data_IF_040536689296
#
_entry.id   IF_040536689296
#
_cell.length_a   1.000
_cell.length_b   1.000
_cell.length_c   1.000
_cell.angle_alpha   90.00
_cell.angle_beta   90.00
_cell.angle_gamma   90.00
#
_symmetry.space_group_name_H-M   'P 1'
#
loop_
_entity.id
_entity.type
_entity.pdbx_description
1 polymer ?
#
# COMPACT_ATOMS: atom_id res chain seq x y z
N UNK A 1 8.43 37.13 7.32
CA UNK A 1 7.28 36.19 7.13
C UNK A 1 8.19 34.78 6.10
N UNK A 2 8.84 35.02 5.66
CA UNK A 2 9.94 33.98 4.89
C UNK A 2 9.37 32.34 4.86
N UNK A 3 10.07 32.31 6.58
CA UNK A 3 10.44 31.00 7.23
C UNK A 3 8.40 30.09 7.34
N UNK A 4 7.58 30.63 6.76
CA UNK A 4 6.12 29.85 6.58
C UNK A 4 6.11 29.77 5.06
N UNK A 5 6.71 30.03 4.11
CA UNK A 5 6.74 29.82 3.07
C UNK A 5 7.10 28.50 2.12
N UNK A 6 8.09 27.98 2.71
CA UNK A 6 9.01 27.17 2.46
C UNK A 6 8.88 25.52 4.05
N UNK A 7 8.89 24.43 2.98
CA UNK A 7 9.02 23.27 4.21
C UNK A 7 10.76 23.04 3.62
N UNK A 8 11.13 22.59 5.20
CA UNK A 8 12.53 22.30 5.49
C UNK A 8 13.85 22.47 3.97
N UNK A 9 14.78 21.74 4.54
CA UNK A 9 15.82 22.47 3.75
C UNK A 9 15.92 20.98 3.04
N UNK A 10 16.42 21.27 1.52
CA UNK A 10 16.69 20.07 0.33
C UNK A 10 17.38 18.89 0.85
N UNK A 11 17.20 18.12 1.51
CA UNK A 11 18.07 17.07 1.91
C UNK A 11 17.46 15.40 1.56
N UNK A 12 16.54 15.70 1.19
CA UNK A 12 16.15 13.71 0.71
C UNK A 12 16.92 13.76 -0.47
N UNK A 13 17.09 12.30 -0.58
CA UNK A 13 17.68 11.46 -1.32
C UNK A 13 16.24 11.07 -2.46
N UNK A 14 17.03 10.28 -3.60
CA UNK A 14 15.73 9.45 -4.30
C UNK A 14 15.47 8.01 -3.53
N UNK A 15 16.39 7.54 -2.98
CA UNK A 15 15.49 6.96 -1.77
C UNK A 15 14.67 6.86 -1.23
N UNK A 16 14.74 8.24 -0.40
CA UNK A 16 13.63 8.39 0.97
C UNK A 16 12.39 8.61 -0.15
N UNK A 17 12.34 9.23 -1.29
CA UNK A 17 11.35 9.46 -2.00
C UNK A 17 10.86 8.17 -2.60
N UNK A 18 11.47 7.00 -3.01
CA UNK A 18 10.96 6.14 -3.40
C UNK A 18 10.35 5.46 -1.99
N UNK A 19 10.63 5.34 -0.79
CA UNK A 19 10.48 4.83 0.55
C UNK A 19 8.85 5.25 0.79
N UNK A 20 8.75 6.96 0.41
CA UNK A 20 7.57 7.38 0.70
C UNK A 20 6.44 6.53 -0.31
N UNK A 21 6.47 6.58 -1.57
CA UNK A 21 5.63 5.91 -1.98
C UNK A 21 5.35 3.96 -1.57
N UNK A 22 6.54 4.02 -1.71
CA UNK A 22 6.69 2.05 -1.68
C UNK A 22 5.98 2.21 -0.09
N UNK A 23 6.04 2.82 0.96
CA UNK A 23 5.77 2.86 2.34
C UNK A 23 4.65 2.76 2.12
N UNK A 24 3.84 4.05 1.36
CA UNK A 24 2.30 4.68 1.40
C UNK A 24 2.06 3.09 0.85
N UNK A 25 2.06 2.46 -0.34
CA UNK A 25 1.16 1.47 -0.83
C UNK A 25 1.23 0.33 -0.04
N UNK A 26 2.42 -0.03 0.89
CA UNK A 26 1.93 -0.91 1.59
C UNK A 26 1.93 -2.20 1.24
N UNK A 27 3.08 -3.21 0.74
CA UNK A 27 2.89 -3.96 -0.39
C UNK A 27 2.60 -5.05 0.21
N UNK A 28 3.03 -5.09 1.91
CA UNK A 28 2.27 -6.55 2.19
C UNK A 28 0.85 -6.39 3.06
N UNK A 29 0.60 -5.18 3.22
CA UNK A 29 -0.80 -4.78 3.72
C UNK A 29 -2.05 -5.53 2.65
N UNK A 30 -1.19 -4.65 1.71
CA UNK A 30 -2.12 -4.94 0.18
C UNK A 30 -2.47 -6.65 -0.65
N UNK A 31 -1.02 -7.24 -0.37
CA UNK A 31 -0.94 -8.16 -0.19
C UNK A 31 -2.44 -9.12 0.65
N UNK A 32 -2.25 -9.08 1.89
CA UNK A 32 -2.88 -9.71 3.22
C UNK A 32 -4.21 -9.12 2.90
N UNK A 33 -4.18 -7.86 2.67
CA UNK A 33 -6.07 -7.52 2.61
C UNK A 33 -6.58 -7.04 1.78
N UNK A 34 -6.08 -6.88 0.36
CA UNK A 34 -6.96 -5.90 -1.03
C UNK A 34 -6.27 -6.63 -2.07
N UNK A 35 -5.18 -7.30 -2.48
CA UNK A 35 -5.22 -8.50 -3.16
C UNK A 35 -6.50 -9.30 -3.09
N UNK A 36 -6.64 -10.24 -1.80
CA UNK A 36 -8.15 -10.80 -1.56
C UNK A 36 -9.74 -10.17 -2.61
N UNK A 37 -9.41 -8.53 -1.99
CA UNK A 37 -10.47 -8.72 -2.59
C UNK A 37 -10.55 -7.98 -4.02
N UNK A 38 -9.72 -8.35 -5.16
CA UNK A 38 -9.27 -8.57 -6.41
C UNK A 38 -9.79 -10.03 -6.79
N UNK A 39 -9.60 -10.80 -6.17
CA UNK A 39 -10.24 -11.70 -6.36
C UNK A 39 -11.80 -12.47 -6.40
N UNK A 40 -12.38 -11.18 -5.08
CA UNK A 40 -13.87 -11.69 -5.04
C UNK A 40 -14.18 -11.19 -3.82
N UNK A 41 -12.98 -11.59 -2.75
CA UNK A 41 -13.33 -11.81 -1.41
C UNK A 41 -13.72 -10.54 -1.23
N UNK A 42 -14.66 -9.63 -1.68
CA UNK A 42 -15.25 -8.47 -1.24
C UNK A 42 -17.22 -8.69 -0.95
N UNK A 43 -17.98 -7.59 -0.57
CA UNK A 43 -19.53 -7.36 -0.19
C UNK A 43 -20.26 -8.19 -1.54
N UNK A 44 -19.86 -8.06 -2.73
CA UNK A 44 -20.09 -8.01 -3.95
C UNK A 44 -20.02 -9.32 -4.63
N UNK A 45 -19.52 -10.07 -4.21
CA UNK A 45 -18.61 -11.53 -4.45
C UNK A 45 -18.18 -11.09 -6.28
N UNK A 46 -17.94 -10.33 -6.01
CA UNK A 46 -17.32 -10.32 -7.76
C UNK A 46 -15.78 -9.74 -7.50
N UNK A 47 -15.24 -10.71 -8.56
CA UNK A 47 -13.36 -10.59 -8.94
C UNK A 47 -13.57 -11.00 -9.92
N UNK A 48 -12.41 -10.97 -10.32
CA UNK A 48 -11.31 -12.02 -11.12
C UNK A 48 -10.99 -13.70 -11.11
N UNK A 49 -11.41 -13.67 -9.64
CA UNK A 49 -11.08 -15.28 -9.34
C UNK A 49 -10.04 -15.41 -9.40
N UNK A 50 -9.74 -16.78 -10.10
CA UNK A 50 -8.38 -17.22 -10.64
C UNK A 50 -7.04 -16.15 -11.24
N UNK A 51 -8.22 -15.82 -12.44
CA UNK A 51 -7.29 -14.64 -13.36
C UNK A 51 -7.07 -13.00 -12.60
N UNK A 52 -6.82 -13.35 -10.64
CA UNK A 52 -6.40 -12.51 -10.35
C UNK A 52 -4.78 -11.74 -10.64
N UNK A 53 -3.87 -12.42 -10.78
CA UNK A 53 -2.40 -11.96 -11.07
C UNK A 53 -2.99 -11.44 -12.54
N UNK A 54 -3.49 -11.64 -13.35
CA UNK A 54 -3.97 -11.15 -14.85
C UNK A 54 -4.69 -9.78 -14.36
N UNK A 55 -5.43 -9.46 -13.45
CA UNK A 55 -6.01 -8.30 -13.02
C UNK A 55 -5.32 -7.45 -12.60
N UNK A 56 -4.04 -7.94 -11.81
CA UNK A 56 -3.25 -6.97 -10.98
C UNK A 56 -2.43 -6.69 -11.96
N UNK A 57 -1.79 -7.16 -13.61
CA UNK A 57 -1.24 -6.80 -14.67
C UNK A 57 -1.72 -6.05 -15.56
N UNK A 58 -3.13 -5.55 -15.67
CA UNK A 58 -3.96 -4.91 -16.17
C UNK A 58 -4.21 -3.36 -15.16
N UNK A 59 -4.32 -3.33 -13.77
CA UNK A 59 -3.93 -2.74 -12.80
C UNK A 59 -2.18 -1.77 -12.69
N UNK A 60 -1.81 -2.54 -12.99
CA UNK A 60 -0.28 -2.61 -12.94
C UNK A 60 0.35 -1.21 -13.68
N UNK A 61 -0.32 -1.94 -15.25
CA UNK A 61 -0.47 -1.11 -16.87
C UNK A 61 -0.99 0.17 -16.43
N UNK A 62 -2.63 -0.15 -16.13
CA UNK A 62 -2.72 1.37 -15.93
C UNK A 62 -2.30 2.61 -14.79
N UNK A 63 -1.82 1.73 -13.72
CA UNK A 63 -1.08 2.74 -12.76
C UNK A 63 0.18 3.34 -13.52
N UNK A 64 0.59 2.72 -14.47
CA UNK A 64 1.77 2.91 -14.20
C UNK A 64 1.91 4.27 -15.80
N UNK A 65 0.59 4.35 -16.42
CA UNK A 65 -0.01 5.27 -17.15
C UNK A 65 -0.16 6.26 -16.39
N UNK A 66 -1.14 6.06 -15.42
CA UNK A 66 -1.11 7.30 -14.55
C UNK A 66 0.08 7.88 -14.15
N UNK A 67 1.44 7.02 -13.42
CA UNK A 67 2.69 7.46 -13.14
C UNK A 67 3.30 7.82 -14.27
N UNK A 68 2.76 7.66 -14.93
CA UNK A 68 3.94 8.82 -16.02
C UNK A 68 3.53 9.91 -16.01
N UNK A 69 2.37 10.23 -16.43
CA UNK A 69 1.53 11.67 -16.48
C UNK A 69 2.04 12.36 -15.41
N UNK A 70 2.21 11.70 -14.19
CA UNK A 70 2.41 12.55 -12.95
C UNK A 70 3.94 12.79 -12.72
N UNK A 71 4.36 11.88 -13.30
CA UNK A 71 6.14 12.16 -13.60
C UNK A 71 6.27 12.89 -14.77
N UNK A 72 5.54 13.29 -15.35
CA UNK A 72 5.67 14.76 -16.38
C UNK A 72 5.51 15.81 -15.66
N UNK A 73 4.46 16.30 -14.99
CA UNK A 73 3.97 17.04 -14.01
C UNK A 73 5.35 17.68 -12.99
N UNK A 74 5.93 16.57 -12.47
CA UNK A 74 6.83 16.28 -11.68
C UNK A 74 8.12 16.52 -11.89
N UNK A 75 8.35 16.66 -13.26
CA UNK A 75 9.58 17.56 -13.78
C UNK A 75 9.32 18.88 -14.11
N UNK A 76 8.29 19.60 -13.97
CA UNK A 76 8.35 21.10 -13.89
C UNK A 76 7.43 21.92 -13.13
N UNK A 77 6.75 20.93 -12.31
CA UNK A 77 6.27 21.53 -10.70
C UNK A 77 7.07 20.93 -9.68
N UNK A 78 7.54 21.38 -8.70
CA UNK A 78 8.52 21.20 -7.83
C UNK A 78 7.44 21.79 -6.24
N UNK A 79 6.55 21.91 -6.22
CA UNK A 79 5.65 22.30 -4.91
C UNK A 79 4.97 21.04 -4.19
N UNK A 80 4.91 21.19 -2.60
CA UNK A 80 4.39 20.15 -1.91
C UNK A 80 3.18 19.51 -1.77
N UNK A 81 2.25 20.59 -2.06
CA UNK A 81 0.60 20.31 -3.09
C UNK A 81 0.29 18.65 -4.16
N UNK A 82 1.41 18.41 -4.57
CA UNK A 82 1.60 17.52 -5.65
C UNK A 82 0.73 17.51 -6.39
N UNK A 83 -0.58 16.76 -6.01
CA UNK A 83 -1.55 16.15 -7.66
C UNK A 83 -2.50 18.10 -7.64
N UNK A 84 -2.40 18.52 -6.11
CA UNK A 84 -3.27 19.66 -5.87
C UNK A 84 -2.86 20.37 -6.99
N UNK A 85 -1.52 20.51 -7.01
CA UNK A 85 -0.57 21.77 -8.18
C UNK A 85 -0.60 21.19 -9.48
N UNK A 86 -0.97 19.77 -9.46
CA UNK A 86 -0.51 19.62 -11.15
C UNK A 86 -1.92 20.36 -12.11
N UNK A 87 -3.21 19.58 -11.02
CA UNK A 87 -4.79 19.78 -11.14
C UNK A 87 -4.77 21.57 -11.57
N UNK A 88 -4.26 22.21 -10.91
CA UNK A 88 -4.43 23.96 -10.43
C UNK A 88 -3.91 24.11 -11.32
N UNK A 89 -2.54 23.40 -12.28
CA UNK A 89 -2.22 24.08 -13.22
C UNK A 89 -2.63 23.75 -14.81
N UNK A 90 -3.59 22.33 -14.57
CA UNK A 90 -3.79 22.10 -15.62
C UNK A 90 -5.12 22.12 -16.12
N UNK A 91 -6.08 22.58 -15.11
CA UNK A 91 -7.36 22.83 -15.25
C UNK A 91 -8.09 24.04 -14.28
N UNK A 92 -7.01 24.88 -13.67
CA UNK A 92 -7.30 25.99 -13.02
C UNK A 92 -7.99 25.92 -11.41
N UNK A 93 -7.47 27.32 -10.77
CA UNK A 93 -7.65 27.06 -9.44
C UNK A 93 -8.77 26.71 -8.72
N UNK A 94 -10.12 26.76 -9.04
CA UNK A 94 -11.35 25.78 -8.77
C UNK A 94 -11.44 24.21 -8.90
N UNK A 95 -11.07 23.29 -9.72
CA UNK A 95 -11.05 22.37 -10.22
C UNK A 95 -9.88 22.10 -9.71
N UNK A 96 -8.66 22.83 -9.25
CA UNK A 96 -7.33 21.88 -8.12
C UNK A 96 -7.77 22.04 -7.10
N UNK A 97 -8.01 23.17 -6.32
CA UNK A 97 -9.09 23.59 -4.82
C UNK A 97 -9.74 22.42 -4.22
N UNK A 98 -10.94 21.86 -5.48
CA UNK A 98 -11.44 20.98 -5.11
C UNK A 98 -10.68 19.26 -5.20
N UNK A 99 -10.09 19.07 -6.22
CA UNK A 99 -9.43 17.79 -6.26
C UNK A 99 -8.15 17.76 -4.90
N UNK A 100 -7.76 18.91 -4.31
CA UNK A 100 -7.15 18.80 -3.06
C UNK A 100 -7.65 18.80 -2.16
N UNK A 101 -8.88 19.18 -1.91
CA UNK A 101 -9.60 18.69 -0.42
C UNK A 101 -9.76 17.17 -0.87
N UNK A 102 -10.71 16.81 -2.23
CA UNK A 102 -11.26 15.55 -1.66
C UNK A 102 -9.70 14.80 -1.70
N UNK A 103 -8.49 14.71 -2.70
CA UNK A 103 -7.76 13.79 -2.03
C UNK A 103 -6.73 13.81 -0.81
N UNK A 104 -6.62 15.35 -0.24
CA UNK A 104 -5.74 15.40 0.94
C UNK A 104 -6.96 15.00 2.17
N UNK A 105 -8.57 14.86 2.16
CA UNK A 105 -9.47 14.52 2.69
C UNK A 105 -9.28 13.01 2.45
N UNK A 106 -9.14 12.25 1.72
CA UNK A 106 -9.13 10.88 1.68
C UNK A 106 -8.15 10.40 2.19
N UNK A 107 -7.25 11.36 2.41
CA UNK A 107 -5.73 10.34 2.85
C UNK A 107 -5.53 10.73 4.20
N UNK A 108 -6.69 11.78 5.02
CA UNK A 108 -6.51 12.01 6.72
C UNK A 108 -7.68 10.65 7.01
N UNK A 109 -8.66 10.81 6.22
CA UNK A 109 -9.60 9.78 6.68
C UNK A 109 -8.81 8.22 6.80
N UNK A 110 -8.11 8.04 5.22
CA UNK A 110 -7.19 6.75 5.22
C UNK A 110 -6.50 6.74 6.67
N UNK A 111 -5.25 7.81 6.52
CA UNK A 111 -4.24 7.57 7.80
C UNK A 111 -4.85 7.42 8.85
N UNK A 112 -6.51 7.59 9.48
CA UNK A 112 -7.65 7.90 10.15
C UNK A 112 -8.23 5.83 10.28
N UNK A 113 -8.16 5.60 9.39
CA UNK A 113 -8.93 4.49 9.68
C UNK A 113 -7.51 3.02 9.84
N UNK A 114 -6.03 3.81 9.14
CA UNK A 114 -4.68 3.22 9.54
C UNK A 114 -4.73 2.85 10.96
N UNK A 115 -4.61 3.94 11.50
CA UNK A 115 -5.10 3.88 13.14
C UNK A 115 -5.60 3.16 13.89
N UNK A 116 -6.88 2.99 13.67
CA UNK A 116 -7.90 2.16 13.85
C UNK A 116 -7.52 1.04 13.90
N UNK A 117 -7.28 0.46 12.56
CA UNK A 117 -7.11 -0.78 12.17
C UNK A 117 -6.13 -1.81 13.14
N UNK A 118 -4.83 -0.71 12.99
CA UNK A 118 -3.83 -0.97 13.98
C UNK A 118 -4.09 -1.53 15.12
N UNK A 119 -4.52 -0.79 15.84
CA UNK A 119 -4.79 -1.06 17.21
C UNK A 119 -5.55 -2.20 17.22
N UNK A 120 -6.68 -2.66 16.52
CA UNK A 120 -7.46 -3.93 16.42
C UNK A 120 -6.42 -5.41 16.56
N UNK A 121 -5.38 -4.61 15.18
CA UNK A 121 -4.91 -6.23 15.30
C UNK A 121 -3.86 -6.23 15.90
N UNK A 122 -3.11 -5.07 16.58
CA UNK A 122 -2.17 -5.47 17.86
C UNK A 122 -2.91 -6.39 19.00
N UNK A 123 -4.04 -5.99 19.34
CA UNK A 123 -5.09 -6.24 20.17
C UNK A 123 -5.29 -7.67 20.14
N UNK A 124 -5.78 -8.22 19.04
CA UNK A 124 -6.21 -9.19 18.29
C UNK A 124 -5.30 -10.30 18.39
N UNK A 125 -3.83 -10.26 17.74
CA UNK A 125 -2.72 -11.38 17.95
C UNK A 125 -2.59 -11.06 19.57
N UNK A 126 -2.11 -10.09 20.28
CA UNK A 126 -1.45 -10.35 21.60
C UNK A 126 -2.47 -10.98 22.26
N UNK A 127 -4.00 -11.00 22.27
CA UNK A 127 -4.94 -11.77 22.50
C UNK A 127 -4.88 -13.04 22.24
N UNK A 128 -4.94 -14.02 20.96
CA UNK A 128 -4.61 -14.90 20.36
C UNK A 128 -3.27 -15.69 20.73
N UNK A 129 -2.14 -15.02 20.76
CA UNK A 129 -1.02 -15.77 20.59
C UNK A 129 -0.27 -15.29 22.12
N UNK A 130 -0.56 -14.34 22.74
CA UNK A 130 -0.37 -14.43 23.96
C UNK A 130 -1.30 -14.45 25.28
N UNK A 131 -2.62 -14.66 24.80
CA UNK A 131 -3.34 -14.59 26.44
C UNK A 131 -3.46 -12.94 26.61
N UNK A 132 -3.08 -12.16 26.34
CA UNK A 132 -2.93 -10.85 27.23
C UNK A 132 -4.15 -9.99 26.19
N UNK A 133 -5.41 -10.11 27.20
CA UNK A 133 -6.28 -8.54 26.78
C UNK A 133 -6.44 -7.65 27.99
N UNK A 134 -5.41 -7.49 28.60
CA UNK A 134 -5.51 -6.30 30.00
C UNK A 134 -5.57 -5.36 28.97
N UNK A 135 -5.34 -5.08 28.15
CA UNK A 135 -5.00 -3.13 27.32
C UNK A 135 -6.13 -3.42 26.24
N UNK A 136 -7.17 -2.59 26.54
CA UNK A 136 -8.22 -2.35 25.22
C UNK A 136 -7.73 -1.73 23.86
N UNK A 137 -8.46 -2.26 22.95
CA UNK A 137 -7.69 -2.28 21.31
C UNK A 137 -7.45 -0.06 21.54
N UNK A 138 -8.41 0.16 21.75
CA UNK A 138 -8.19 2.04 21.50
C UNK A 138 -6.52 2.79 21.94
N UNK A 139 -6.14 1.95 23.07
CA UNK A 139 -5.03 2.20 23.92
C UNK A 139 -4.03 2.16 22.84
N UNK A 140 -3.76 0.94 22.34
CA UNK A 140 -2.75 0.65 21.14
C UNK A 140 -3.37 1.99 20.19
N UNK A 141 -4.18 1.90 19.31
CA UNK A 141 -4.51 2.88 18.33
C UNK A 141 -4.09 4.74 18.81
N UNK A 142 -4.29 5.02 20.17
CA UNK A 142 -3.40 6.20 20.97
C UNK A 142 -1.86 5.97 21.37
N UNK A 143 -1.56 4.92 21.12
CA UNK A 143 -0.10 4.53 21.63
C UNK A 143 0.69 4.68 19.63
N UNK A 144 0.00 3.92 18.38
CA UNK A 144 0.13 4.42 17.44
C UNK A 144 0.22 5.68 16.93
N UNK A 145 -1.32 6.75 16.84
CA UNK A 145 -0.63 7.74 16.78
C UNK A 145 0.11 8.38 17.33
N UNK A 146 0.16 8.04 18.95
CA UNK A 146 1.73 9.22 19.41
C UNK A 146 2.74 8.50 18.96
N UNK A 147 3.24 7.80 18.21
CA UNK A 147 4.60 7.20 17.57
C UNK A 147 4.43 8.05 16.14
N UNK A 148 3.26 7.68 15.89
CA UNK A 148 3.55 8.68 13.92
C UNK A 148 3.24 10.07 14.37
N UNK A 149 3.07 10.50 15.83
CA UNK A 149 2.88 12.14 16.06
C UNK A 149 4.48 12.67 16.50
N UNK A 150 5.01 11.55 17.00
CA UNK A 150 6.44 11.72 17.07
C UNK A 150 7.50 11.69 15.95
N UNK A 151 7.64 10.63 15.05
CA UNK A 151 8.06 10.42 14.01
C UNK A 151 8.08 11.57 13.04
N UNK A 152 6.82 12.06 12.52
CA UNK A 152 6.78 13.52 12.49
C UNK A 152 7.37 14.11 12.63
N UNK A 153 7.30 14.81 14.11
CA UNK A 153 8.28 15.68 14.81
C UNK A 153 9.18 15.14 14.43
N UNK A 154 9.85 14.53 14.82
CA UNK A 154 11.55 14.10 14.24
C UNK A 154 12.00 14.69 12.90
N UNK A 155 10.99 14.61 11.97
CA UNK A 155 11.39 15.09 10.26
C UNK A 155 11.15 14.21 9.67
N UNK A 156 11.08 14.72 8.39
CA UNK A 156 10.51 13.88 6.98
C UNK A 156 11.66 12.85 7.23
N UNK A 157 13.25 13.07 7.15
CA UNK A 157 14.30 11.96 6.86
C UNK A 157 14.60 11.01 7.59
N UNK A 158 13.72 11.27 8.85
CA UNK A 158 13.62 10.11 9.77
C UNK A 158 12.31 9.42 9.69
N UNK A 159 11.59 10.23 9.34
CA UNK A 159 9.74 9.28 8.86
C UNK A 159 9.84 8.40 7.41
N UNK A 160 10.51 9.22 6.39
CA UNK A 160 10.90 8.26 5.26
C UNK A 160 12.15 6.97 5.39
N UNK A 161 13.22 6.94 6.54
CA UNK A 161 14.20 6.03 6.78
C UNK A 161 13.13 5.26 7.53
N UNK A 162 12.59 5.53 8.49
CA UNK A 162 11.41 4.10 9.29
C UNK A 162 9.97 3.97 8.13
N UNK A 163 9.49 4.52 7.45
CA UNK A 163 9.18 3.78 6.16
C UNK A 163 9.74 2.96 5.81
N UNK A 164 11.06 3.31 4.89
CA UNK A 164 11.46 2.14 4.50
C UNK A 164 12.15 1.02 4.84
N UNK A 165 12.74 1.27 6.46
CA UNK A 165 12.93 0.02 7.04
C UNK A 165 11.93 -0.90 7.28
N UNK A 166 10.73 -0.21 7.84
CA UNK A 166 9.57 -1.06 8.09
C UNK A 166 8.72 -1.94 6.76
N UNK A 167 8.93 -1.06 5.97
CA UNK A 167 8.81 -2.14 4.50
C UNK A 167 9.39 -2.86 3.67
N UNK A 168 10.85 -2.48 4.10
CA UNK A 168 11.97 -3.69 3.33
C UNK A 168 12.09 -4.82 4.47
N UNK A 169 11.70 -5.15 5.36
CA UNK A 169 11.70 -5.64 6.25
C UNK A 169 10.49 -6.82 6.17
N UNK A 170 9.11 -6.06 6.38
CA UNK A 170 7.79 -6.67 5.84
C UNK A 170 7.94 -7.19 4.34
N UNK A 171 8.31 -6.77 3.44
CA UNK A 171 7.99 -7.34 2.21
C UNK A 171 9.11 -8.09 2.11
N UNK A 172 10.80 -8.55 2.53
CA UNK A 172 11.47 -9.07 2.09
C UNK A 172 10.94 -10.50 3.11
N UNK A 173 10.38 -10.58 3.90
CA UNK A 173 9.70 -11.68 4.69
C UNK A 173 8.75 -12.19 3.91
N UNK A 174 7.63 -11.55 3.58
CA UNK A 174 6.47 -11.99 2.81
C UNK A 174 6.92 -12.47 1.14
N UNK A 175 7.99 -11.79 0.62
CA UNK A 175 7.93 -12.29 -0.44
C UNK A 175 9.02 -13.61 -0.37
N UNK A 176 9.82 -13.99 0.36
CA UNK A 176 10.28 -15.19 0.79
C UNK A 176 9.90 -16.16 0.93
N UNK A 177 8.41 -16.33 1.90
CA UNK A 177 7.51 -16.98 2.44
C UNK A 177 6.24 -17.46 0.53
N UNK A 178 6.16 -16.24 0.31
CA UNK A 178 5.53 -16.58 -1.05
C UNK A 178 6.06 -17.24 -1.95
N UNK A 179 7.44 -17.06 -2.11
CA UNK A 179 8.51 -18.16 -3.39
C UNK A 179 8.36 -19.23 -2.68
N UNK A 180 8.71 -19.63 -1.40
CA UNK A 180 8.12 -21.08 -0.79
C UNK A 180 7.07 -21.86 -0.89
N UNK A 181 5.94 -20.85 -0.76
CA UNK A 181 4.56 -20.93 -1.13
C UNK A 181 4.34 -21.94 -2.61
N UNK A 182 5.10 -20.54 -3.72
CA UNK A 182 5.03 -21.49 -5.26
C UNK A 182 5.92 -22.42 -5.09
N UNK A 183 6.88 -22.79 -4.89
CA UNK A 183 7.89 -23.54 -4.67
C UNK A 183 7.13 -25.12 -4.17
N UNK A 184 6.62 -25.12 -3.06
CA UNK A 184 5.98 -26.02 -2.38
C UNK A 184 4.49 -26.03 -3.45
N UNK A 185 3.55 -25.61 -4.05
CA UNK A 185 2.65 -26.14 -4.26
C UNK A 185 2.31 -27.17 -5.49
N UNK A 186 1.06 -27.58 -5.14
CA UNK A 186 1.57 -28.82 -6.16
C UNK A 186 1.62 -29.20 -7.41
N UNK A 187 0.88 -27.87 -8.28
CA UNK A 187 0.83 -27.61 -9.33
C UNK A 187 1.31 -26.34 -9.83
N UNK A 188 1.66 -25.97 -11.06
CA UNK A 188 1.72 -24.53 -11.60
C UNK A 188 0.77 -24.82 -12.74
N UNK A 189 0.28 -23.65 -12.89
CA UNK A 189 -0.85 -22.94 -13.78
C UNK A 189 -0.91 -21.73 -14.62
N UNK A 190 -0.48 -21.71 -15.48
CA UNK A 190 0.08 -19.80 -15.92
C UNK A 190 -1.27 -19.49 -16.54
N UNK A 191 -2.17 -20.31 -16.94
CA UNK A 191 -3.57 -20.00 -17.64
C UNK A 191 -4.17 -18.64 -16.77
N UNK A 192 -3.80 -18.94 -15.32
CA UNK A 192 -4.47 -17.41 -14.66
C UNK A 192 -4.24 -16.09 -14.95
N UNK A 193 -2.67 -15.72 -15.75
CA UNK A 193 -2.18 -14.94 -16.45
C UNK A 193 -3.08 -14.43 -17.71
N UNK A 194 -4.23 -15.25 -17.71
CA UNK A 194 -4.99 -14.71 -19.36
C UNK A 194 -6.58 -14.57 -18.83
N UNK A 195 -7.60 -13.98 -19.48
CA UNK A 195 -8.69 -13.56 -19.41
C UNK A 195 -9.53 -14.73 -19.32
N UNK A 196 -9.13 -15.94 -19.78
CA UNK A 196 -9.42 -17.47 -19.60
C UNK A 196 -9.94 -17.89 -18.03
N UNK A 197 -9.37 -17.32 -17.16
CA UNK A 197 -9.24 -18.07 -15.71
C UNK A 197 -10.38 -17.39 -14.93
N UNK A 198 -11.08 -16.60 -15.56
CA UNK A 198 -12.26 -16.19 -14.99
C UNK A 198 -13.33 -16.33 -14.99
N UNK A 199 -13.95 -17.32 -14.27
CA UNK A 199 -14.95 -17.79 -14.50
C UNK A 199 -16.46 -16.23 -13.90
N UNK A 200 -16.17 -15.72 -14.35
CA UNK A 200 -16.70 -14.18 -14.32
C UNK A 200 -16.66 -13.72 -15.36
N UNK A 201 -15.87 -13.59 -16.55
CA UNK A 201 -14.98 -13.40 -17.54
C UNK A 201 -14.53 -11.60 -17.66
N UNK A 202 -14.55 -10.83 -18.51
CA UNK A 202 -14.19 -9.49 -18.70
C UNK A 202 -14.99 -9.13 -17.31
N UNK A 203 -16.17 -9.31 -17.11
CA UNK A 203 -16.84 -8.28 -16.06
C UNK A 203 -16.07 -8.31 -14.46
N UNK A 204 -15.78 -9.73 -14.56
CA UNK A 204 -15.22 -9.78 -12.87
C UNK A 204 -13.90 -9.28 -13.27
N UNK A 205 -12.69 -9.75 -14.04
CA UNK A 205 -11.65 -9.09 -14.46
C UNK A 205 -11.81 -7.34 -14.63
N UNK A 206 -12.59 -6.83 -14.49
CA UNK A 206 -12.61 -5.15 -14.60
C UNK A 206 -13.19 -4.83 -13.43
N UNK A 207 -13.83 -5.69 -12.40
CA UNK A 207 -14.31 -5.25 -11.54
C UNK A 207 -12.94 -5.66 -10.17
N UNK A 208 -11.95 -6.35 -10.49
CA UNK A 208 -10.83 -6.98 -9.66
C UNK A 208 -9.99 -5.82 -10.05
N UNK A 209 -9.52 -5.66 -11.16
CA UNK A 209 -8.90 -4.46 -11.69
C UNK A 209 -9.09 -2.55 -10.76
N UNK A 210 -10.19 -2.79 -10.45
CA UNK A 210 -11.07 -1.63 -9.28
C UNK A 210 -10.07 -1.60 -8.12
N UNK A 211 -10.31 -2.69 -7.74
CA UNK A 211 -9.79 -3.19 -6.40
C UNK A 211 -8.28 -3.32 -6.64
N UNK A 212 -7.59 -3.37 -7.80
CA UNK A 212 -6.23 -3.45 -8.11
C UNK A 212 -5.36 -2.31 -8.39
N UNK A 213 -6.13 -1.10 -8.79
CA UNK A 213 -6.14 0.20 -8.10
C UNK A 213 -5.71 0.82 -7.37
N UNK A 214 -6.58 0.12 -6.28
CA UNK A 214 -6.40 0.52 -4.54
C UNK A 214 -5.02 0.05 -4.07
N UNK A 215 -4.03 -1.02 -4.43
CA UNK A 215 -3.38 -1.51 -4.45
C UNK A 215 -2.04 -0.70 -4.22
N UNK A 216 -2.33 0.00 -5.44
CA UNK A 216 -1.15 1.34 -5.67
C UNK A 216 -1.57 2.24 -5.44
N UNK A 217 -2.06 2.78 -4.33
CA UNK A 217 -2.56 3.60 -3.75
C UNK A 217 -1.83 4.45 -3.04
N UNK A 218 -1.34 5.79 -3.12
CA UNK A 218 -0.06 6.22 -2.69
C UNK A 218 1.54 6.12 -3.70
N UNK A 219 1.46 5.60 -4.68
CA UNK A 219 2.24 5.90 -5.76
C UNK A 219 2.73 7.36 -5.94
N UNK A 220 2.26 8.09 -6.24
CA UNK A 220 2.04 9.70 -6.39
C UNK A 220 2.96 10.19 -5.19
N UNK A 221 2.78 10.48 -3.81
CA UNK A 221 3.16 10.41 -2.67
C UNK A 221 4.51 11.46 -2.32
N UNK A 222 5.41 10.17 -3.06
CA UNK A 222 6.88 10.89 -3.68
C UNK A 222 6.87 12.62 -3.65
N UNK A 223 5.76 13.09 -4.55
CA UNK A 223 5.63 14.25 -5.35
C UNK A 223 5.70 15.28 -3.87
N UNK A 224 4.50 15.01 -2.70
CA UNK A 224 4.70 15.70 -1.23
C UNK A 224 5.94 16.09 -1.21
N UNK A 225 6.84 15.54 -1.49
CA UNK A 225 8.69 15.78 -0.75
C UNK A 225 9.33 16.69 -1.89
N UNK A 226 8.68 16.79 -2.38
CA UNK A 226 9.10 17.71 -3.61
C UNK A 226 10.61 19.06 -3.26
N UNK A 227 9.26 19.66 -2.54
CA UNK A 227 10.29 20.90 -1.71
C UNK A 227 11.49 20.46 -1.13
N UNK A 228 11.56 19.43 -0.29
CA UNK A 228 12.50 18.41 0.66
C UNK A 228 13.04 17.74 -0.02
N UNK A 229 13.14 17.66 -1.64
CA UNK A 229 14.26 17.18 -2.47
C UNK A 229 15.17 17.46 -2.60
N UNK A 230 16.63 16.91 -2.56
CA UNK A 230 17.62 17.68 -3.25
C UNK A 230 17.73 17.85 -4.66
N UNK A 231 17.15 17.20 -5.40
CA UNK A 231 16.86 17.11 -6.84
C UNK A 231 15.51 16.94 -7.28
N UNK A 232 14.67 17.22 -7.43
CA UNK A 232 12.91 16.94 -7.07
C UNK A 232 12.72 16.77 -8.81
N UNK A 233 13.02 17.31 -9.80
CA UNK A 233 13.10 17.69 -11.50
C UNK A 233 13.78 15.84 -12.07
N UNK A 234 14.54 15.66 -11.04
CA UNK A 234 14.76 13.83 -11.26
C UNK A 234 14.70 12.50 -10.73
N UNK A 235 14.77 13.04 -9.16
CA UNK A 235 14.14 11.81 -8.11
C UNK A 235 12.88 11.67 -8.24
N UNK A 236 11.79 12.79 -8.05
CA UNK A 236 10.33 12.57 -8.01
C UNK A 236 9.92 11.84 -9.09
N UNK A 237 10.32 12.00 -10.57
CA UNK A 237 9.83 11.03 -11.78
C UNK A 237 10.24 10.13 -11.88
N UNK A 238 11.79 10.09 -11.41
CA UNK A 238 12.59 8.35 -11.19
C UNK A 238 11.46 7.78 -9.83
N UNK A 239 11.20 8.14 -9.03
CA UNK A 239 10.41 7.57 -7.86
C UNK A 239 9.37 7.57 -8.21
N UNK A 240 8.13 7.90 -8.27
CA UNK A 240 7.37 7.55 -8.85
C UNK A 240 7.03 6.38 -9.84
N UNK A 241 7.66 6.55 -10.59
CA UNK A 241 7.85 5.31 -11.60
C UNK A 241 8.02 3.97 -11.23
N UNK A 242 9.58 4.31 -10.62
CA UNK A 242 10.27 3.28 -9.67
C UNK A 242 9.70 2.41 -8.96
N UNK A 243 8.28 2.75 -8.50
CA UNK A 243 7.91 2.53 -7.07
C UNK A 243 7.16 1.65 -7.25
N UNK A 244 6.36 2.18 -8.40
CA UNK A 244 5.51 1.35 -9.48
C UNK A 244 5.99 0.31 -9.92
N UNK A 245 6.78 -0.18 -10.29
CA UNK A 245 7.51 -0.72 -11.02
C UNK A 245 8.10 -1.84 -9.98
N UNK A 246 8.48 -1.96 -8.62
CA UNK A 246 8.86 -2.77 -8.15
C UNK A 246 7.62 -2.89 -7.22
N UNK A 247 6.85 -2.32 -7.05
CA UNK A 247 5.16 -3.05 -6.15
C UNK A 247 4.77 -3.97 -7.08
N UNK A 248 4.58 -3.53 -8.55
CA UNK A 248 3.97 -4.02 -9.15
C UNK A 248 4.49 -5.69 -9.30
N UNK A 249 5.55 -5.84 -9.11
CA UNK A 249 6.46 -7.29 -9.22
C UNK A 249 5.86 -8.11 -8.12
N UNK A 250 6.24 -7.49 -6.59
CA UNK A 250 6.23 -7.96 -5.40
C UNK A 250 4.52 -8.38 -5.64
N UNK A 251 3.00 -7.64 -6.31
CA UNK A 251 2.03 -7.93 -6.18
C UNK A 251 1.72 -9.05 -6.95
N UNK A 252 2.32 -9.28 -8.16
CA UNK A 252 2.08 -9.72 -9.39
C UNK A 252 2.73 -11.23 -8.71
N UNK A 253 3.60 -11.57 -7.90
CA UNK A 253 3.99 -12.79 -6.75
C UNK A 253 3.49 -12.85 -6.21
N UNK A 254 2.42 -11.85 -5.30
CA UNK A 254 1.54 -12.34 -4.01
C UNK A 254 0.47 -12.86 -4.71
N UNK A 255 0.02 -12.06 -5.80
CA UNK A 255 -1.10 -12.86 -6.57
C UNK A 255 -1.42 -14.27 -7.38
N UNK A 256 -0.09 -14.39 -7.45
CA UNK A 256 0.04 -15.83 -8.17
C UNK A 256 0.35 -16.65 -6.64
N UNK A 257 1.16 -16.16 -5.71
CA UNK A 257 1.70 -17.67 -4.85
C UNK A 257 -0.04 -18.00 -3.93
N UNK A 258 -0.71 -16.82 -3.81
CA UNK A 258 -2.14 -17.16 -3.12
C UNK A 258 -3.04 -18.00 -4.15
N UNK A 259 -3.34 -17.20 -5.50
CA UNK A 259 -3.98 -18.77 -6.32
C UNK A 259 -3.40 -19.86 -6.31
N UNK A 260 -1.80 -20.50 -6.82
CA UNK A 260 -1.03 -21.81 -6.30
C UNK A 260 -0.81 -22.24 -4.93
N UNK A 261 -1.37 -21.16 -4.17
CA UNK A 261 -1.03 -22.01 -2.83
C UNK A 261 -2.60 -22.66 -2.13
N UNK A 262 -3.65 -22.12 -2.96
CA UNK A 262 -4.66 -22.68 -2.89
C UNK A 262 -4.75 -23.71 -3.79
N UNK A 263 -4.07 -24.29 -4.61
CA UNK A 263 -4.43 -25.44 -5.34
C UNK A 263 -4.88 -24.63 -7.05
N UNK A 264 -5.24 -23.11 -7.21
CA UNK A 264 -5.75 -22.87 -8.04
C UNK A 264 -7.14 -23.58 -8.05
N UNK A 265 -7.71 -23.83 -7.19
CA UNK A 265 -9.47 -23.86 -6.90
C UNK A 265 -10.26 -22.53 -6.39
N UNK A 266 -10.97 -22.41 -7.01
CA UNK A 266 -11.89 -20.81 -6.87
C UNK A 266 -12.81 -20.93 -5.59
N UNK A 267 -13.34 -22.17 -5.17
CA UNK A 267 -14.32 -22.40 -4.09
C UNK A 267 -13.01 -22.58 -2.90
N UNK A 268 -11.96 -22.89 -2.56
CA UNK A 268 -11.24 -22.84 -1.78
C UNK A 268 -10.54 -21.70 -1.54
N UNK A 269 -10.05 -20.80 -2.73
CA UNK A 269 -9.24 -19.19 -2.50
C UNK A 269 -10.67 -18.66 -2.02
N UNK A 270 -11.89 -18.61 -2.12
CA UNK A 270 -12.94 -17.63 -1.74
C UNK A 270 -13.62 -18.66 -0.87
N UNK A 271 -13.35 -19.47 0.07
CA UNK A 271 -14.12 -20.02 1.32
C UNK A 271 -13.71 -19.94 2.44
N UNK A 272 -13.01 -20.75 2.85
CA UNK A 272 -12.50 -20.96 4.50
C UNK A 272 -11.28 -19.60 4.82
N UNK A 273 -10.39 -19.93 3.70
CA UNK A 273 -9.66 -18.51 4.01
C UNK A 273 -9.72 -17.07 3.88
N UNK A 274 -11.03 -16.99 3.61
CA UNK A 274 -11.52 -15.75 3.17
C UNK A 274 -11.12 -14.66 4.25
N UNK A 275 -11.13 -14.51 5.17
CA UNK A 275 -10.92 -13.42 6.25
C UNK A 275 -9.36 -12.90 5.55
N UNK A 276 -8.17 -13.66 5.74
CA UNK A 276 -7.25 -13.41 5.45
C UNK A 276 -5.91 -14.87 4.81
N UNK A 277 -6.26 -15.01 2.93
CA UNK A 277 -5.32 -15.95 2.31
C UNK A 277 -3.92 -16.21 3.12
N UNK A 278 -3.18 -14.65 3.39
CA UNK A 278 -1.88 -14.57 3.78
C UNK A 278 -1.64 -15.77 4.59
N UNK A 279 -2.16 -15.44 5.95
CA UNK A 279 -2.18 -16.15 7.56
C UNK A 279 -2.78 -17.48 7.19
N UNK A 280 -3.69 -17.73 6.09
CA UNK A 280 -4.27 -19.26 5.78
C UNK A 280 -2.98 -20.07 5.61
N UNK A 281 -2.43 -19.22 4.47
CA UNK A 281 -1.05 -19.97 3.90
C UNK A 281 0.04 -20.19 4.88
N UNK A 282 0.24 -18.94 5.51
CA UNK A 282 0.92 -18.93 6.51
C UNK A 282 1.02 -19.78 7.96
N UNK A 283 -0.40 -20.61 7.88
CA UNK A 283 -0.45 -21.67 9.29
C UNK A 283 0.35 -22.80 8.62
N UNK A 284 0.36 -23.40 9.78
CA UNK A 284 0.76 -25.39 9.61
C UNK A 284 0.25 -26.26 8.58
N UNK A 285 0.89 -27.20 8.37
CA UNK A 285 0.85 -27.78 7.20
C UNK A 285 -0.30 -28.90 7.96
N UNK A 286 -0.26 -29.11 9.14
CA UNK A 286 -1.70 -29.87 9.58
C UNK A 286 -2.97 -29.87 9.27
N UNK A 287 -2.86 -28.13 9.23
CA UNK A 287 -4.37 -27.29 9.05
C UNK A 287 -4.50 -26.70 7.49
N UNK A 288 -3.49 -27.62 6.70
CA UNK A 288 -3.41 -26.76 5.33
C UNK A 288 -2.36 -25.62 5.01
N UNK A 289 -1.84 -24.85 5.73
CA UNK A 289 -1.01 -24.20 5.04
C UNK A 289 0.41 -24.77 4.93
N UNK A 290 1.38 -23.96 4.22
CA UNK A 290 2.50 -23.97 4.30
C UNK A 290 3.46 -23.78 5.05
N UNK A 291 3.51 -23.04 6.03
CA UNK A 291 4.42 -22.79 7.30
C UNK A 291 4.16 -23.05 8.39
N UNK A 292 4.06 -22.86 9.42
CA UNK A 292 4.45 -23.14 10.93
C UNK A 292 3.74 -22.38 11.49
N UNK A 293 3.54 -22.03 12.90
CA UNK A 293 3.40 -21.36 14.19
C UNK A 293 3.85 -20.30 14.16
N UNK A 294 5.35 -20.62 14.15
CA UNK A 294 6.40 -19.59 14.26
C UNK A 294 6.21 -18.31 12.96
N UNK A 295 5.79 -18.88 11.71
CA UNK A 295 5.76 -18.37 10.58
C UNK A 295 4.67 -17.09 10.51
N UNK A 296 3.50 -18.15 11.14
CA UNK A 296 2.68 -17.27 11.19
C UNK A 296 3.00 -16.27 12.09
N UNK A 297 2.84 -16.07 12.96
CA UNK A 297 3.43 -14.97 13.97
C UNK A 297 4.50 -14.09 13.54
N UNK A 298 5.45 -14.79 12.87
CA UNK A 298 5.82 -13.72 11.79
C UNK A 298 5.30 -12.67 10.42
N UNK A 299 4.61 -13.53 10.28
CA UNK A 299 3.59 -13.09 9.04
C UNK A 299 2.84 -11.70 9.57
N UNK A 300 2.09 -12.43 10.72
CA UNK A 300 1.28 -11.17 11.52
C UNK A 300 1.73 -10.37 12.06
N UNK A 301 3.38 -9.95 12.50
CA UNK A 301 4.23 -9.06 12.92
C UNK A 301 4.43 -8.09 11.63
N UNK A 302 4.86 -9.19 10.68
CA UNK A 302 5.46 -7.86 9.66
C UNK A 302 4.37 -7.21 8.83
N UNK A 303 3.27 -7.84 9.22
CA UNK A 303 1.73 -6.95 8.44
C UNK A 303 1.67 -5.55 9.06
N UNK A 304 1.55 -6.26 10.64
CA UNK A 304 1.43 -4.74 11.06
C UNK A 304 2.32 -3.72 11.03
N UNK A 305 3.72 -4.36 10.74
CA UNK A 305 5.36 -2.92 10.94
C UNK A 305 4.76 -2.30 9.73
N UNK A 306 4.14 -3.48 8.29
CA UNK A 306 3.89 -2.60 6.97
C UNK A 306 2.71 -1.47 7.24
N UNK A 307 1.74 -2.04 7.66
CA UNK A 307 0.35 -1.04 8.21
C UNK A 307 0.93 0.28 8.86
N UNK A 308 1.90 0.08 9.65
CA UNK A 308 2.51 1.21 10.14
C UNK A 308 3.31 1.96 9.64
N UNK A 309 3.87 1.84 8.40
CA UNK A 309 4.50 2.55 7.41
C UNK A 309 3.61 2.99 6.64
N UNK A 310 2.34 2.44 6.07
CA UNK A 310 1.51 2.97 5.51
C UNK A 310 0.60 4.11 6.78
N UNK A 311 0.46 4.03 7.70
CA UNK A 311 -0.08 5.38 8.43
C UNK A 311 1.18 6.06 8.60
N UNK A 312 2.40 6.08 8.60
CA UNK A 312 3.31 7.11 8.56
C UNK A 312 3.46 7.60 7.35
N UNK A 313 3.26 7.08 6.22
CA UNK A 313 3.23 7.41 4.66
C UNK A 313 2.03 8.83 4.33
N UNK A 314 0.35 8.12 4.66
CA UNK A 314 -0.47 9.00 4.60
C UNK A 314 -0.27 9.96 5.49
N UNK A 315 0.37 10.18 7.10
CA UNK A 315 0.28 11.25 7.87
C UNK A 315 0.96 12.51 6.84
N UNK A 316 2.20 11.64 6.17
CA UNK A 316 3.39 12.43 5.94
C UNK A 316 2.59 13.29 4.84
N UNK A 317 1.74 12.27 3.82
CA UNK A 317 1.26 13.34 2.29
C UNK A 317 0.25 14.10 2.95
N UNK A 318 -0.53 13.58 3.91
CA UNK A 318 -2.04 14.52 4.36
C UNK A 318 -0.96 16.05 5.33
N UNK A 319 0.17 15.65 5.68
CA UNK A 319 0.42 16.85 6.56
C UNK A 319 0.79 18.19 5.17
N UNK A 320 1.70 17.50 4.37
CA UNK A 320 2.35 18.65 3.37
C UNK A 320 1.14 18.66 2.19
N UNK A 321 0.29 18.44 1.98
CA UNK A 321 -0.78 18.78 1.38
C UNK A 321 -1.80 19.63 1.90
N UNK A 322 -2.45 19.50 3.12
CA UNK A 322 -2.81 20.51 3.79
C UNK A 322 -1.87 21.63 3.98
N UNK A 323 -0.79 21.81 4.16
CA UNK A 323 0.12 22.65 4.30
C UNK A 323 0.00 23.41 3.00
N UNK A 324 0.57 22.75 2.12
CA UNK A 324 0.08 23.38 0.91
C UNK A 324 -1.10 24.05 0.55
N UNK A 325 -2.41 23.56 0.61
CA UNK A 325 -3.72 24.16 0.48
C UNK A 325 -3.95 25.50 1.68
N UNK A 326 -3.63 25.42 2.51
CA UNK A 326 -3.33 26.19 3.79
C UNK A 326 -2.42 27.68 3.09
N UNK A 327 -1.27 27.24 2.73
CA UNK A 327 -0.40 28.51 2.49
C UNK A 327 -0.83 28.79 1.02
N UNK A 328 -1.78 28.32 0.33
CA UNK A 328 -2.68 28.84 -1.14
C UNK A 328 -3.96 29.89 -0.57
N UNK A 329 -3.98 29.64 0.82
CA UNK A 329 -5.52 30.08 1.30
C UNK A 329 -6.41 29.44 0.78
N UNK A 330 -7.10 28.32 1.11
CA UNK A 330 -8.13 27.28 0.05
C UNK A 330 -8.94 26.74 1.05
#
# INVERSE_FOLDING_TARGET
>A
NEQYERLGAKTLSLVDVVAQSVGFMGPVFSAAFLIPLIAGLNATGKGAGLATPFAVILAAIGTFAMGWIVAEYAKRIHAAGSLYDYVTNGLGERVGTIAGWLYYGATTVLASAIAVLIGGLVHDTLAGEFGFTAVPYWVWNLAFVGLVAYVMWAGVQISTRVQLALSLISAGVVLLFFVDVILKAPSQDLSVFTPAASEQGWSGILFGVLYGVLIFVGFETAANLAEETAEPKRSIPRAILTSVVIVSVFYLIAAYAQVAGFGFDLNTLLGEAAAAPLFALGSPAEVGGYGSSLILKLLELVVVLDIAAVGVGAATASSRGVFALARDRR
#
